data_IF_173994719777
#
_entry.id   IF_173994719777
#
_cell.length_a   1.000
_cell.length_b   1.000
_cell.length_c   1.000
_cell.angle_alpha   90.00
_cell.angle_beta   90.00
_cell.angle_gamma   90.00
#
_symmetry.space_group_name_H-M   'P 1'
#
loop_
_entity.id
_entity.type
_entity.pdbx_description
1 polymer ?
#
# COMPACT_ATOMS: atom_id res chain seq x y z
N UNK A 1 11.96 1.96 -2.41
CA UNK A 1 12.45 1.53 -1.25
C UNK A 1 11.78 2.61 -0.35
N UNK A 2 11.11 4.22 -0.49
CA UNK A 2 11.01 5.16 -0.02
C UNK A 2 9.27 4.97 0.44
N UNK A 3 9.10 4.41 -0.21
CA UNK A 3 7.33 4.32 -0.74
C UNK A 3 6.69 3.61 0.56
N UNK A 4 5.60 4.63 1.77
CA UNK A 4 5.21 4.28 2.43
C UNK A 4 4.76 2.48 2.66
N UNK A 5 3.98 1.86 1.69
CA UNK A 5 3.50 0.82 1.69
C UNK A 5 4.62 -0.22 2.09
N UNK A 6 5.79 0.23 0.63
CA UNK A 6 7.30 -0.68 0.49
C UNK A 6 7.62 -0.95 2.13
N UNK A 7 7.89 0.29 2.53
CA UNK A 7 8.24 0.21 4.29
C UNK A 7 7.66 -0.32 4.93
N UNK A 8 6.72 -0.39 5.25
CA UNK A 8 5.73 -0.95 6.13
C UNK A 8 5.90 -2.71 6.02
N UNK A 9 6.31 -3.04 4.49
CA UNK A 9 6.78 -4.64 4.37
C UNK A 9 7.76 -5.12 4.34
N UNK A 10 8.82 -4.29 4.32
CA UNK A 10 10.29 -4.36 5.22
C UNK A 10 10.22 -4.17 6.35
N UNK A 11 9.32 -3.39 7.21
CA UNK A 11 9.81 -3.33 8.69
C UNK A 11 9.26 -4.62 9.17
N UNK A 12 8.22 -6.13 8.40
CA UNK A 12 7.73 -7.19 8.82
C UNK A 12 8.89 -7.83 8.42
N UNK A 13 9.87 -7.79 7.58
CA UNK A 13 10.74 -8.53 7.53
C UNK A 13 10.82 -9.22 6.51
N UNK A 14 9.79 -8.97 5.22
CA UNK A 14 9.64 -9.55 3.82
C UNK A 14 10.67 -9.20 2.90
N UNK A 15 11.08 -9.29 1.97
CA UNK A 15 12.08 -9.33 1.20
C UNK A 15 11.08 -8.49 -0.22
N UNK A 16 11.16 -7.31 -0.61
CA UNK A 16 10.46 -6.98 -1.94
C UNK A 16 11.54 -6.72 -3.12
N UNK A 17 10.57 -7.25 -4.09
CA UNK A 17 11.22 -7.19 -5.63
C UNK A 17 10.60 -5.73 -6.18
N UNK A 18 11.53 -5.28 -6.69
CA UNK A 18 11.49 -3.69 -7.10
C UNK A 18 11.25 -3.78 -8.71
N UNK A 19 10.40 -4.03 -9.15
CA UNK A 19 10.40 -4.16 -11.14
C UNK A 19 10.37 -2.64 -11.69
N UNK A 20 11.27 -2.51 -12.85
CA UNK A 20 11.95 -1.81 -13.15
C UNK A 20 11.59 -1.33 -15.27
N UNK A 21 10.79 -2.21 -15.14
CA UNK A 21 9.91 -2.05 -16.62
C UNK A 21 8.87 -2.37 -16.69
N UNK A 22 7.85 -1.27 -17.52
CA UNK A 22 6.66 -2.07 -17.75
C UNK A 22 5.94 -3.34 -18.00
N UNK A 23 6.67 -3.85 -18.97
CA UNK A 23 6.48 -5.37 -19.22
C UNK A 23 6.61 -6.35 -17.98
N UNK A 24 7.19 -5.86 -16.70
CA UNK A 24 7.14 -6.77 -15.26
C UNK A 24 5.84 -7.13 -14.70
N UNK A 25 5.52 -6.06 -14.72
CA UNK A 25 3.82 -6.10 -14.36
C UNK A 25 3.13 -6.85 -14.97
N UNK A 26 2.88 -7.18 -16.00
CA UNK A 26 2.24 -7.85 -16.41
C UNK A 26 2.64 -9.59 -16.56
N UNK A 27 4.18 -9.20 -16.79
CA UNK A 27 4.84 -11.08 -15.99
C UNK A 27 4.74 -11.40 -14.79
N UNK A 28 4.31 -11.00 -13.71
CA UNK A 28 4.43 -11.11 -12.15
C UNK A 28 3.25 -11.39 -12.14
N UNK A 29 1.78 -10.50 -12.33
CA UNK A 29 0.80 -10.89 -12.17
C UNK A 29 0.33 -12.72 -12.43
N UNK A 30 1.26 -12.66 -14.07
CA UNK A 30 0.89 -13.82 -14.31
C UNK A 30 1.50 -15.19 -13.54
N UNK A 31 3.13 -14.26 -13.17
CA UNK A 31 3.36 -15.41 -12.22
C UNK A 31 3.40 -15.37 -10.54
N UNK A 32 2.44 -15.89 -10.06
CA UNK A 32 1.80 -15.81 -8.87
C UNK A 32 2.69 -16.65 -7.93
N UNK A 33 3.70 -17.67 -8.71
CA UNK A 33 4.42 -18.96 -7.54
C UNK A 33 6.00 -19.11 -8.00
N UNK A 34 6.88 -18.79 -6.95
CA UNK A 34 8.06 -18.91 -7.73
C UNK A 34 8.98 -20.22 -6.63
N UNK A 35 9.78 -21.12 -7.15
CA UNK A 35 10.66 -21.69 -6.26
C UNK A 35 11.66 -21.62 -6.61
N UNK A 36 12.14 -20.89 -5.69
CA UNK A 36 13.67 -20.40 -5.02
C UNK A 36 14.11 -21.90 -4.73
N UNK A 37 15.12 -22.78 -5.62
CA UNK A 37 15.96 -23.78 -5.69
C UNK A 37 16.99 -23.66 -4.58
N UNK A 38 17.52 -24.67 -3.81
CA UNK A 38 19.08 -24.96 -3.62
C UNK A 38 18.86 -23.85 -2.29
N UNK A 39 17.78 -23.02 -1.34
CA UNK A 39 18.19 -21.84 -0.29
C UNK A 39 18.71 -23.11 0.65
N UNK A 40 19.36 -22.14 1.80
CA UNK A 40 19.76 -22.26 2.62
C UNK A 40 18.43 -22.58 3.37
N UNK A 41 18.53 -24.11 4.55
CA UNK A 41 17.16 -24.24 5.42
C UNK A 41 16.82 -23.57 6.27
N UNK A 42 15.67 -23.03 6.61
CA UNK A 42 15.45 -22.51 7.76
C UNK A 42 14.99 -23.85 8.66
N UNK A 43 15.48 -23.47 9.70
CA UNK A 43 15.44 -24.59 11.58
C UNK A 43 14.61 -23.46 12.42
N UNK A 44 12.69 -24.17 12.44
CA UNK A 44 12.36 -23.79 13.43
C UNK A 44 12.80 -23.90 14.94
N UNK A 45 13.61 -24.50 14.90
CA UNK A 45 14.33 -24.97 16.70
C UNK A 45 15.50 -24.56 16.53
N UNK A 46 16.54 -23.24 17.69
CA UNK A 46 17.23 -22.95 17.29
C UNK A 46 18.52 -23.66 18.22
N UNK A 47 18.19 -24.83 18.55
CA UNK A 47 19.74 -26.32 18.72
C UNK A 47 19.59 -26.93 17.30
N UNK A 48 18.83 -26.76 16.33
CA UNK A 48 18.80 -27.53 15.13
C UNK A 48 20.21 -26.81 14.19
N UNK A 49 19.44 -25.25 14.44
CA UNK A 49 20.12 -23.82 13.80
C UNK A 49 21.69 -24.56 13.98
N UNK A 50 21.57 -24.40 15.73
CA UNK A 50 23.33 -24.26 16.22
C UNK A 50 23.96 -25.76 15.26
N UNK A 51 23.24 -26.86 16.07
CA UNK A 51 24.17 -27.80 15.44
C UNK A 51 24.30 -27.81 13.86
N UNK A 52 23.62 -27.12 13.24
CA UNK A 52 23.81 -27.16 11.76
C UNK A 52 24.67 -25.91 11.59
N UNK A 53 24.83 -25.23 12.19
CA UNK A 53 25.74 -24.38 12.07
C UNK A 53 27.66 -24.60 12.34
N UNK A 54 27.19 -25.42 13.75
CA UNK A 54 28.52 -26.65 13.75
C UNK A 54 28.84 -27.43 12.76
N UNK A 55 28.33 -28.34 12.62
CA UNK A 55 28.70 -29.57 11.28
C UNK A 55 29.26 -28.43 9.92
N UNK A 56 28.69 -27.13 9.39
CA UNK A 56 28.61 -26.25 8.32
C UNK A 56 30.59 -25.77 8.84
N UNK A 57 30.84 -25.87 10.03
CA UNK A 57 32.16 -25.45 10.98
C UNK A 57 32.96 -26.45 10.34
N UNK A 58 32.72 -27.55 10.74
CA UNK A 58 33.18 -28.43 11.16
C UNK A 58 33.83 -29.46 9.68
N UNK A 59 33.05 -28.51 8.44
CA UNK A 59 33.75 -29.08 7.02
C UNK A 59 31.77 -29.57 6.74
N UNK A 60 30.58 -29.57 6.74
CA UNK A 60 29.88 -30.31 6.20
C UNK A 60 29.41 -29.38 5.06
N UNK A 61 28.59 -30.07 4.02
CA UNK A 61 27.96 -28.62 3.56
C UNK A 61 26.43 -28.50 3.97
N UNK A 62 26.20 -27.06 3.42
CA UNK A 62 25.03 -26.41 4.22
C UNK A 62 24.18 -27.67 3.64
N UNK A 63 23.09 -27.40 4.49
CA UNK A 63 21.65 -28.24 4.02
C UNK A 63 20.74 -27.27 3.09
N UNK A 64 19.95 -27.44 2.15
CA UNK A 64 19.48 -26.64 1.33
C UNK A 64 17.87 -27.00 0.87
N UNK A 65 16.94 -26.83 0.93
CA UNK A 65 15.59 -26.91 0.53
C UNK A 65 15.55 -25.80 -0.79
N UNK A 66 14.47 -26.62 -1.63
CA UNK A 66 13.42 -25.57 -2.42
C UNK A 66 12.43 -24.94 -1.88
N UNK A 67 12.25 -23.73 -2.30
CA UNK A 67 11.08 -22.96 -1.33
C UNK A 67 10.52 -22.33 -2.45
N UNK A 68 8.73 -22.63 -2.04
CA UNK A 68 7.65 -22.07 -2.87
C UNK A 68 7.61 -20.63 -1.76
N UNK A 69 7.80 -19.80 -3.34
CA UNK A 69 7.04 -17.81 -3.20
C UNK A 69 6.42 -17.88 -3.43
N UNK A 70 5.44 -17.26 -2.71
CA UNK A 70 4.40 -16.26 -3.25
C UNK A 70 5.00 -14.67 -3.38
N UNK A 71 4.12 -14.42 -4.72
CA UNK A 71 4.31 -13.22 -4.89
C UNK A 71 2.86 -12.41 -4.68
N UNK A 72 3.37 -11.45 -4.23
CA UNK A 72 2.26 -10.78 -3.98
C UNK A 72 2.19 -9.18 -4.34
N UNK A 73 1.46 -8.83 -4.86
CA UNK A 73 1.45 -6.98 -5.22
C UNK A 73 1.49 -6.45 -3.97
N UNK A 74 2.76 -5.18 -3.72
CA UNK A 74 2.20 -4.53 -2.55
C UNK A 74 1.21 -3.25 -2.59
N UNK A 75 0.78 -2.62 -3.72
CA UNK A 75 -0.11 -1.90 -3.92
C UNK A 75 -1.61 -2.44 -3.70
N UNK A 76 -1.48 -3.80 -4.05
CA UNK A 76 -2.98 -4.06 -3.59
C UNK A 76 -3.42 -4.15 -2.03
N UNK A 77 -4.62 -4.11 -1.83
CA UNK A 77 -5.84 -3.61 -0.47
C UNK A 77 -5.40 -5.53 0.58
N UNK A 78 -5.69 -6.50 -0.32
CA UNK A 78 -5.20 -7.43 -0.21
C UNK A 78 -4.28 -8.01 0.58
N UNK A 79 -3.24 -7.38 0.79
CA UNK A 79 -1.53 -7.85 1.08
C UNK A 79 -2.00 -8.29 2.69
N UNK A 80 -2.02 -9.41 2.90
CA UNK A 80 -2.22 -10.00 4.30
C UNK A 80 -0.55 -10.11 5.19
N UNK A 81 -0.51 -8.48 5.90
CA UNK A 81 1.17 -8.37 6.20
C UNK A 81 0.48 -8.05 7.89
N UNK A 82 -0.62 -7.31 8.24
CA UNK A 82 -1.06 -7.22 9.35
C UNK A 82 -1.60 -8.34 9.85
N UNK A 83 -1.42 -8.07 11.56
CA UNK A 83 -1.92 -9.12 12.28
C UNK A 83 -3.13 -9.42 12.30
N UNK A 84 -3.77 -10.47 12.96
CA UNK A 84 -5.73 -10.15 12.95
C UNK A 84 -6.01 -9.09 13.79
N UNK A 85 -5.32 -8.80 14.93
CA UNK A 85 -5.37 -7.47 15.94
C UNK A 85 -5.28 -6.65 15.30
N UNK A 86 -4.15 -6.24 14.30
CA UNK A 86 -4.02 -4.89 13.76
C UNK A 86 -4.97 -4.54 12.36
N UNK A 87 -5.65 -5.70 11.95
CA UNK A 87 -6.56 -5.63 10.89
C UNK A 87 -8.06 -5.17 11.54
N UNK A 88 -8.67 -6.13 12.94
CA UNK A 88 -9.56 -5.67 14.01
C UNK A 88 -9.17 -4.27 14.23
N UNK A 89 -8.23 -3.92 14.93
CA UNK A 89 -8.23 -2.29 15.08
C UNK A 89 -8.37 -1.13 13.93
N UNK A 90 -8.17 -1.67 12.59
CA UNK A 90 -8.21 -0.66 11.71
C UNK A 90 -9.97 -0.77 11.61
N UNK A 91 -10.34 -1.86 10.90
CA UNK A 91 -12.14 -2.05 11.45
C UNK A 91 -12.41 -1.20 11.78
N UNK A 92 -12.30 -1.22 13.64
CA UNK A 92 -12.92 -0.91 14.35
C UNK A 92 -13.13 0.81 14.30
N UNK A 93 -11.71 1.10 14.36
CA UNK A 93 -11.12 2.44 13.67
C UNK A 93 -12.08 3.13 12.61
N UNK A 94 -12.23 2.48 11.45
CA UNK A 94 -12.76 2.32 10.53
C UNK A 94 -14.56 2.82 10.67
N UNK A 95 -15.08 1.45 11.49
CA UNK A 95 -16.52 1.62 11.60
C UNK A 95 -16.76 2.83 12.60
N UNK A 96 -15.92 3.42 13.66
CA UNK A 96 -16.54 4.44 14.62
C UNK A 96 -16.16 5.39 13.87
N UNK A 97 -15.28 5.69 12.90
CA UNK A 97 -15.58 6.99 11.90
C UNK A 97 -15.91 6.82 10.34
N UNK A 98 -16.95 6.21 10.45
CA UNK A 98 -17.81 6.04 9.35
C UNK A 98 -18.26 7.18 8.73
N UNK A 99 -18.96 8.54 9.54
CA UNK A 99 -19.43 9.55 9.16
C UNK A 99 -18.52 10.34 8.46
N UNK A 100 -17.02 10.21 8.87
CA UNK A 100 -16.04 10.68 8.68
C UNK A 100 -15.60 10.10 7.32
N UNK A 101 -15.64 8.96 7.21
CA UNK A 101 -14.99 8.00 5.82
C UNK A 101 -16.46 8.64 4.71
N UNK A 102 -17.33 8.39 5.22
CA UNK A 102 -18.49 9.01 4.35
C UNK A 102 -18.39 10.36 3.45
N UNK A 103 -18.22 11.04 4.65
CA UNK A 103 -18.23 12.70 4.05
C UNK A 103 -16.62 13.08 3.20
N UNK A 104 -15.60 12.26 3.89
CA UNK A 104 -14.35 12.36 2.63
C UNK A 104 -14.48 11.47 1.26
N UNK A 105 -15.28 10.37 1.51
CA UNK A 105 -15.68 9.96 0.09
C UNK A 105 -16.75 10.61 -0.67
N UNK A 106 -17.66 11.25 -0.20
CA UNK A 106 -18.06 12.22 -0.99
C UNK A 106 -17.71 13.41 -1.42
N UNK A 107 -16.71 14.21 -0.75
CA UNK A 107 -15.89 15.17 -1.17
C UNK A 107 -14.80 14.74 -2.17
N UNK A 108 -14.33 13.42 -2.51
CA UNK A 108 -13.63 13.13 -3.29
C UNK A 108 -14.27 12.59 -4.65
N UNK A 109 -15.50 12.04 -4.37
CA UNK A 109 -16.26 11.86 -5.42
C UNK A 109 -15.82 10.29 -6.12
N UNK A 110 -16.23 10.16 -7.57
CA UNK A 110 -15.38 9.37 -8.21
C UNK A 110 -14.10 8.76 -8.10
N UNK A 111 -13.22 9.74 -7.44
CA UNK A 111 -11.89 9.43 -7.29
C UNK A 111 -11.37 8.44 -6.65
N UNK A 112 -12.00 8.02 -5.68
CA UNK A 112 -11.92 6.67 -4.81
C UNK A 112 -12.91 5.86 -4.79
N UNK A 113 -13.06 4.71 -4.78
CA UNK A 113 -13.87 3.53 -4.02
C UNK A 113 -14.48 4.00 -2.89
N UNK A 114 -13.78 3.86 -2.01
CA UNK A 114 -14.12 3.82 -0.02
C UNK A 114 -12.67 4.84 0.12
N UNK A 115 -12.86 5.29 1.52
CA UNK A 115 -11.92 5.72 2.50
C UNK A 115 -11.68 4.53 3.82
N UNK A 116 -11.27 4.17 4.13
CA UNK A 116 -10.81 3.47 5.02
C UNK A 116 -9.00 3.71 6.55
N UNK A 117 -9.21 2.95 7.48
CA UNK A 117 -8.21 2.75 8.15
C UNK A 117 -7.08 1.52 7.51
N UNK A 118 -5.81 2.61 7.46
CA UNK A 118 -5.14 1.17 7.01
C UNK A 118 -4.22 0.61 8.53
N UNK A 119 -3.95 -0.71 8.02
CA UNK A 119 -3.29 -1.63 9.24
C UNK A 119 -2.08 -1.56 9.03
N UNK A 120 -1.46 -0.98 8.04
CA UNK A 120 -0.05 -1.17 7.64
C UNK A 120 0.52 -0.18 7.14
N UNK A 121 0.18 1.17 7.56
CA UNK A 121 1.03 2.50 7.61
C UNK A 121 1.65 2.74 9.14
N UNK A 122 2.56 3.06 9.11
CA UNK A 122 3.41 3.35 9.78
C UNK A 122 3.55 5.00 10.03
N UNK A 123 4.59 5.73 9.46
CA UNK A 123 4.88 6.86 9.16
C UNK A 123 3.85 8.10 8.68
N UNK A 124 3.68 7.48 7.12
CA UNK A 124 2.87 8.22 6.39
C UNK A 124 1.62 8.53 7.12
N UNK A 125 0.70 9.32 6.40
CA UNK A 125 -0.55 9.89 6.66
C UNK A 125 -1.43 9.45 5.59
N UNK A 126 -1.06 9.06 4.41
CA UNK A 126 -2.17 8.48 3.73
C UNK A 126 -1.44 7.31 2.67
N UNK A 127 -2.36 6.50 1.97
CA UNK A 127 -1.46 5.93 0.69
C UNK A 127 -3.12 5.59 0.29
N UNK A 128 -2.67 5.51 -1.57
CA UNK A 128 -3.49 4.57 -2.01
C UNK A 128 -3.32 3.08 -2.64
N UNK A 129 -4.29 2.50 -2.63
CA UNK A 129 -4.40 1.23 -2.76
C UNK A 129 -5.70 0.87 -3.56
N UNK A 130 -5.52 -0.27 -4.25
CA UNK A 130 -6.37 -0.94 -5.35
C UNK A 130 -7.57 -2.11 -4.99
N UNK A 131 -8.48 -2.30 -5.08
CA UNK A 131 -9.42 -3.57 -4.76
C UNK A 131 -9.51 -4.29 -6.54
N UNK A 132 -9.72 -5.27 -6.57
CA UNK A 132 -9.93 -6.22 -7.96
C UNK A 132 -8.62 -6.16 -8.94
N UNK A 133 -8.93 -6.63 -9.65
CA UNK A 133 -8.13 -7.06 -11.02
C UNK A 133 -6.81 -6.05 -11.40
N UNK A 134 -7.47 -4.43 -11.34
CA UNK A 134 -6.42 -3.51 -11.98
C UNK A 134 -5.33 -2.90 -10.90
N UNK A 135 -4.15 -3.16 -10.94
CA UNK A 135 -3.36 -2.36 -10.15
C UNK A 135 -2.81 -1.07 -10.61
N UNK A 136 -2.98 0.06 -9.88
CA UNK A 136 -2.66 1.57 -10.29
C UNK A 136 -1.06 1.25 -11.40
N UNK A 137 -0.68 0.82 -10.88
CA UNK A 137 1.01 0.31 -12.29
C UNK A 137 0.58 -0.22 -13.62
N UNK A 138 -0.67 -1.48 -13.39
CA UNK A 138 -1.29 -1.92 -14.61
C UNK A 138 -1.98 -0.29 -14.93
N UNK A 139 -2.87 0.48 -14.66
CA UNK A 139 -3.42 1.57 -15.49
C UNK A 139 -2.48 2.93 -16.33
N UNK A 140 -1.59 2.78 -15.25
CA UNK A 140 -0.49 3.63 -15.91
C UNK A 140 -0.28 3.21 -17.10
N UNK A 141 0.64 1.92 -16.70
CA UNK A 141 1.25 1.25 -18.24
C UNK A 141 0.06 1.27 -19.30
N UNK A 142 -1.09 1.03 -19.25
CA UNK A 142 -2.20 0.73 -20.51
C UNK A 142 -2.60 2.37 -20.64
N UNK A 143 -2.75 3.05 -19.84
CA UNK A 143 -2.47 4.82 -20.04
C UNK A 143 -1.36 5.48 -21.34
N UNK A 144 -0.34 4.60 -20.71
CA UNK A 144 0.41 4.69 -21.92
C UNK A 144 0.75 4.16 -23.21
N UNK A 145 0.03 3.85 -23.83
CA UNK A 145 -0.22 2.76 -24.71
C UNK A 145 -0.46 4.06 -25.95
N UNK A 146 -0.14 4.11 -27.50
CA UNK A 146 0.58 4.92 -28.62
C UNK A 146 -1.11 5.33 -28.87
N UNK A 147 -2.17 4.74 -28.29
CA UNK A 147 -3.28 5.64 -28.92
C UNK A 147 -4.01 6.11 -27.79
N UNK A 148 -3.46 6.58 -25.94
CA UNK A 148 -4.03 6.90 -25.04
C UNK A 148 -4.60 5.42 -24.48
N UNK A 149 -5.45 5.83 -22.91
CA UNK A 149 -6.57 5.05 -22.53
C UNK A 149 -7.32 5.10 -23.55
N UNK A 150 -7.96 4.14 -24.08
CA UNK A 150 -9.39 4.27 -24.99
C UNK A 150 -10.60 4.78 -23.80
N UNK A 151 -11.37 5.41 -25.05
CA UNK A 151 -12.80 5.62 -23.90
C UNK A 151 -13.46 4.61 -23.42
N UNK A 152 -13.78 4.51 -22.17
CA UNK A 152 -14.38 3.53 -21.59
C UNK A 152 -13.37 2.35 -20.63
N UNK A 153 -12.53 2.71 -20.63
CA UNK A 153 -11.33 1.82 -20.28
C UNK A 153 -12.04 1.92 -18.58
N UNK A 154 -11.91 0.38 -18.20
CA UNK A 154 -11.74 0.66 -16.71
C UNK A 154 -10.28 1.19 -15.43
N UNK A 155 -11.01 2.04 -14.55
CA UNK A 155 -10.64 2.73 -13.66
C UNK A 155 -9.68 1.69 -12.60
N UNK A 156 -8.58 1.76 -11.91
CA UNK A 156 -8.33 0.86 -10.89
C UNK A 156 -9.59 1.95 -9.31
N UNK A 157 -9.96 0.35 -8.75
CA UNK A 157 -10.39 0.93 -7.88
C UNK A 157 -9.51 1.02 -6.28
N UNK A 158 -9.51 2.32 -6.38
CA UNK A 158 -8.79 3.08 -5.75
C UNK A 158 -9.36 3.40 -3.94
N UNK A 159 -8.59 2.93 -3.11
CA UNK A 159 -9.33 2.88 -1.97
C UNK A 159 -8.09 3.88 -1.09
N UNK A 160 -8.64 5.30 -0.37
CA UNK A 160 -7.55 6.32 0.27
C UNK A 160 -7.57 5.26 1.47
N UNK A 161 -6.23 4.92 1.76
CA UNK A 161 -6.06 4.50 3.28
C UNK A 161 -5.39 5.70 4.09
N UNK A 162 -5.95 5.79 5.31
CA UNK A 162 -5.49 6.70 6.33
C UNK A 162 -4.41 5.71 7.25
N UNK A 163 -3.80 7.11 8.10
CA UNK A 163 -3.01 6.24 9.16
C UNK A 163 -3.80 7.11 10.41
N UNK A 164 -4.16 5.85 11.21
CA UNK A 164 -5.31 6.36 12.65
C UNK A 164 -4.29 7.11 13.57
N UNK A 165 -3.18 6.41 13.63
CA UNK A 165 -1.99 7.04 14.46
C UNK A 165 -1.05 8.36 14.02
N UNK A 166 -1.86 8.82 12.81
CA UNK A 166 -0.55 10.03 12.55
C UNK A 166 -1.64 11.19 12.50
N UNK A 167 -1.37 12.51 13.02
CA UNK A 167 -1.40 13.53 13.71
C UNK A 167 -2.43 14.53 12.83
N UNK A 168 -2.70 14.19 11.54
CA UNK A 168 -3.45 14.64 10.76
C UNK A 168 -4.92 14.11 10.84
N UNK A 169 -4.97 13.06 11.56
CA UNK A 169 -6.36 11.98 11.60
C UNK A 169 -6.83 12.58 12.66
N UNK A 170 -6.39 13.37 13.40
CA UNK A 170 -6.97 14.19 14.44
C UNK A 170 -7.51 15.33 14.07
N UNK A 171 -7.05 15.78 13.50
CA UNK A 171 -7.62 17.26 12.84
C UNK A 171 -8.84 16.58 11.90
N UNK A 172 -8.83 15.57 11.43
CA UNK A 172 -9.82 15.09 10.37
C UNK A 172 -10.84 14.64 11.48
N UNK A 173 -11.08 14.16 12.77
CA UNK A 173 -11.99 13.78 13.56
C UNK A 173 -12.38 14.98 14.33
N UNK A 174 -11.58 16.22 14.28
CA UNK A 174 -12.02 17.19 14.93
C UNK A 174 -12.71 18.18 14.10
N UNK A 175 -12.21 18.12 13.23
CA UNK A 175 -13.10 18.60 11.52
C UNK A 175 -14.82 18.54 11.74
N UNK A 176 -14.58 16.91 11.74
CA UNK A 176 -15.87 16.15 11.72
C UNK A 176 -17.10 17.17 12.87
N UNK A 177 -15.88 16.36 14.15
CA UNK A 177 -16.69 16.93 15.60
C UNK A 177 -17.61 18.39 15.29
N UNK A 178 -16.70 19.16 14.58
CA UNK A 178 -16.95 21.04 14.42
C UNK A 178 -18.12 20.79 13.44
N UNK A 179 -18.12 19.92 12.51
CA UNK A 179 -19.59 20.10 11.22
C UNK A 179 -18.64 20.62 10.12
N UNK A 180 -17.26 21.20 10.15
CA UNK A 180 -16.52 21.52 9.54
C UNK A 180 -16.28 20.77 7.96
N UNK A 181 -17.38 21.21 6.97
CA UNK A 181 -17.84 20.34 5.70
C UNK A 181 -16.26 20.71 4.43
N UNK A 182 -16.13 22.16 4.63
CA UNK A 182 -14.95 22.83 3.96
C UNK A 182 -13.59 22.37 4.38
N UNK A 183 -13.13 21.80 5.59
CA UNK A 183 -12.21 21.64 5.89
C UNK A 183 -11.70 19.44 5.69
N UNK A 184 -12.92 19.41 5.90
CA UNK A 184 -12.96 17.58 5.34
C UNK A 184 -12.95 17.61 3.94
N UNK A 185 -13.31 18.48 3.37
CA UNK A 185 -13.01 18.26 2.18
C UNK A 185 -11.62 19.18 1.09
N UNK A 186 -11.22 20.15 2.29
CA UNK A 186 -9.78 20.39 1.80
C UNK A 186 -8.75 19.21 2.58
N UNK A 187 -9.13 18.66 3.53
CA UNK A 187 -7.77 17.75 3.65
C UNK A 187 -7.83 16.69 3.13
N UNK A 188 -9.28 16.02 2.83
CA UNK A 188 -9.41 15.00 1.38
C UNK A 188 -8.94 14.90 0.36
N UNK A 189 -9.10 16.39 0.19
CA UNK A 189 -8.13 16.30 -1.42
C UNK A 189 -6.79 16.52 -1.02
N UNK A 190 -5.99 17.07 -0.02
CA UNK A 190 -4.78 16.89 -0.29
C UNK A 190 -4.24 15.75 0.35
N UNK A 191 -4.88 15.45 1.06
CA UNK A 191 -4.16 13.61 1.56
C UNK A 191 -4.28 12.58 0.26
N UNK A 192 -4.94 12.95 -0.70
CA UNK A 192 -5.25 11.87 -1.87
C UNK A 192 -4.41 12.39 -3.24
N UNK A 193 -4.21 13.35 -3.18
CA UNK A 193 -3.19 14.55 -4.31
C UNK A 193 -1.59 14.27 -3.60
N UNK A 194 -1.60 13.96 -2.51
CA UNK A 194 -0.13 13.65 -1.89
C UNK A 194 0.04 12.20 -1.80
N UNK A 195 -1.20 11.43 -2.12
CA UNK A 195 -0.54 9.79 -1.99
C UNK A 195 -0.62 9.44 -3.19
N UNK A 196 -1.26 10.03 -4.12
CA UNK A 196 -1.15 10.02 -5.97
C UNK A 196 0.68 10.50 -6.09
N UNK A 197 0.90 11.31 -5.55
CA UNK A 197 2.03 11.39 -5.29
C UNK A 197 3.40 10.97 -5.10
N UNK A 198 3.16 10.24 -4.20
CA UNK A 198 4.08 9.41 -3.67
C UNK A 198 3.95 8.07 -4.88
N UNK A 199 2.69 7.74 -5.46
CA UNK A 199 2.75 6.74 -6.22
C UNK A 199 3.47 7.28 -7.63
N UNK A 200 3.77 8.10 -7.49
CA UNK A 200 4.53 9.21 -8.79
C UNK A 200 2.75 9.51 -9.98
N UNK A 201 2.09 9.81 -9.95
CA UNK A 201 0.78 10.03 -10.33
C UNK A 201 0.98 11.80 -9.85
N UNK A 202 0.84 12.35 -10.78
CA UNK A 202 0.28 14.13 -10.56
C UNK A 202 -0.66 14.03 -10.59
N UNK A 203 -1.10 14.89 -9.76
CA UNK A 203 -2.32 15.83 -9.14
C UNK A 203 -2.83 15.74 -10.16
N UNK A 204 -4.50 15.72 -10.70
CA UNK A 204 -5.21 16.81 -11.97
C UNK A 204 -5.14 17.89 -12.03
N UNK A 205 -4.80 19.04 -11.12
CA UNK A 205 -4.50 20.30 -11.04
C UNK A 205 -3.31 20.15 -9.61
N UNK A 206 -2.34 20.37 -10.42
CA UNK A 206 -0.69 20.80 -9.78
C UNK A 206 -1.02 22.04 -8.50
N UNK A 207 -1.36 23.12 -9.85
CA UNK A 207 -1.37 24.59 -9.47
C UNK A 207 -2.41 24.53 -7.96
N UNK A 208 -3.34 23.94 -8.33
CA UNK A 208 -4.57 24.08 -7.14
C UNK A 208 -3.80 23.21 -5.89
N UNK A 209 -3.32 22.06 -5.79
CA UNK A 209 -2.83 21.61 -5.37
C UNK A 209 -1.24 22.19 -4.27
N UNK A 210 -0.70 22.98 -5.23
CA UNK A 210 0.51 23.70 -4.20
C UNK A 210 -0.15 24.70 -3.56
N UNK A 211 -0.98 26.04 -4.14
CA UNK A 211 -2.19 26.82 -3.64
C UNK A 211 -2.14 26.05 -2.11
N UNK A 212 -3.22 25.12 -1.84
CA UNK A 212 -4.04 24.62 -0.77
C UNK A 212 -2.71 24.32 -0.08
N UNK A 213 -1.45 23.07 -0.35
CA UNK A 213 -0.56 23.57 0.64
C UNK A 213 -0.09 24.31 1.29
N UNK A 214 -0.24 25.51 0.49
CA UNK A 214 0.53 26.82 1.03
C UNK A 214 -0.40 27.79 2.07
N UNK A 215 -1.93 27.15 1.83
CA UNK A 215 -2.52 27.70 2.76
C UNK A 215 -2.89 27.34 3.83
N UNK A 216 -2.10 26.14 4.03
CA UNK A 216 -1.82 25.35 5.48
C UNK A 216 -0.55 25.69 6.32
N UNK A 217 -0.03 26.35 6.05
CA UNK A 217 0.99 27.06 6.60
C UNK A 217 1.34 28.18 7.54
#
# INVERSE_FOLDING_TARGET
AKMPVVKGVLDRGYDVLLLTQDVDEFTFQAMREYVAADMPKIYEDDAAREAAEKAVADGAEPEVEDRHLELKNVATGDLDLATEDEKKEAEDATKENEDLFSAMKEALGDKVEKVAVSARLTDAPACITTEGPLSLEMEKVLQKGPEGAPDGMPKSQRVLELNAKHPVFDKLVAAQKAGDADKIKQYSGLLYDQALLVEGILPEDPVAFAAAVCNLM
#
